data_IF_788632082763
#
_entry.id   IF_788632082763
#
_cell.length_a   1.000
_cell.length_b   1.000
_cell.length_c   1.000
_cell.angle_alpha   90.00
_cell.angle_beta   90.00
_cell.angle_gamma   90.00
#
_symmetry.space_group_name_H-M   'P 1'
#
loop_
_entity.id
_entity.type
_entity.pdbx_description
1 polymer ?
#
# COMPACT_ATOMS: atom_id res chain seq x y z
N UNK A 1 18.33 -1.16 0.53
CA UNK A 1 16.65 -1.74 -0.23
C UNK A 1 17.61 -2.15 -1.20
N UNK A 2 17.75 -1.45 -2.28
CA UNK A 2 18.44 -1.74 -3.85
C UNK A 2 19.21 -2.80 -3.40
N UNK A 3 20.38 -2.88 -2.60
CA UNK A 3 21.41 -4.26 -2.80
C UNK A 3 20.15 -5.19 -1.86
N UNK A 4 19.94 -5.48 -1.34
CA UNK A 4 18.87 -6.46 -0.41
C UNK A 4 17.96 -7.03 -1.48
N UNK A 5 17.11 -6.40 -2.04
CA UNK A 5 16.41 -6.82 -3.18
C UNK A 5 17.52 -7.07 -4.44
N UNK A 6 18.34 -6.92 -4.54
CA UNK A 6 19.04 -7.47 -5.63
C UNK A 6 19.39 -8.98 -5.32
N UNK A 7 20.07 -9.09 -3.66
CA UNK A 7 20.34 -10.25 -3.91
C UNK A 7 19.41 -11.18 -3.60
N UNK A 8 17.96 -11.31 -3.11
CA UNK A 8 16.60 -11.77 -3.29
C UNK A 8 16.47 -12.13 -4.86
N UNK A 9 16.08 -11.11 -5.45
CA UNK A 9 15.82 -11.22 -7.12
C UNK A 9 16.74 -11.60 -8.13
N UNK A 10 18.07 -11.70 -7.63
CA UNK A 10 19.52 -11.96 -8.15
C UNK A 10 19.71 -11.33 -9.34
N UNK A 11 19.62 -10.16 -8.95
CA UNK A 11 19.43 -8.42 -9.70
C UNK A 11 18.67 -8.73 -10.50
N UNK A 12 17.62 -9.37 -11.08
CA UNK A 12 16.22 -9.04 -11.47
C UNK A 12 15.54 -8.41 -11.59
N UNK A 13 15.18 -7.46 -10.29
CA UNK A 13 14.11 -6.72 -9.65
C UNK A 13 13.40 -7.80 -9.22
N UNK A 14 12.17 -6.55 -8.54
CA UNK A 14 10.45 -7.30 -8.19
C UNK A 14 9.94 -7.33 -9.41
N UNK A 15 8.41 -8.26 -9.29
CA UNK A 15 7.37 -8.35 -10.21
C UNK A 15 6.83 -7.19 -10.43
N UNK A 16 6.30 -6.30 -8.89
CA UNK A 16 5.40 -5.85 -8.41
C UNK A 16 6.17 -5.24 -7.53
N UNK A 17 5.75 -3.31 -7.30
CA UNK A 17 6.05 -2.65 -6.01
C UNK A 17 4.69 -2.15 -5.68
N UNK A 18 4.56 -2.24 -4.58
CA UNK A 18 2.85 -1.75 -3.76
C UNK A 18 3.53 -0.59 -3.10
N UNK A 19 3.26 1.16 -3.65
CA UNK A 19 4.18 2.02 -2.94
C UNK A 19 3.06 2.49 -2.09
N UNK A 20 3.11 2.92 -0.91
CA UNK A 20 1.78 3.90 -0.35
C UNK A 20 2.48 4.82 0.42
N UNK A 21 3.93 5.07 0.28
CA UNK A 21 4.94 6.11 1.29
C UNK A 21 4.83 7.56 0.08
N UNK A 22 4.95 7.02 -1.38
CA UNK A 22 5.03 8.24 -2.25
C UNK A 22 6.31 9.16 -2.13
N UNK A 23 6.06 10.28 -2.27
CA UNK A 23 7.41 11.29 -2.26
C UNK A 23 8.72 10.99 -2.08
N UNK A 24 8.90 10.54 -1.07
CA UNK A 24 10.31 10.04 -0.17
C UNK A 24 10.42 8.75 -0.68
N UNK A 25 9.66 7.44 -1.14
CA UNK A 25 10.38 6.47 -1.55
C UNK A 25 10.10 6.05 -3.10
N UNK A 26 9.59 6.98 -3.68
CA UNK A 26 9.22 6.35 -5.24
C UNK A 26 10.39 6.57 -5.81
N UNK A 27 11.18 7.38 -5.78
CA UNK A 27 12.49 7.09 -7.01
C UNK A 27 13.44 6.01 -6.39
N UNK A 28 12.91 5.66 -5.18
CA UNK A 28 14.15 4.37 -4.98
C UNK A 28 13.44 3.23 -5.60
N UNK A 29 11.97 3.46 -5.08
CA UNK A 29 11.36 1.89 -5.48
C UNK A 29 10.91 1.73 -7.05
N UNK A 30 11.24 2.44 -7.37
CA UNK A 30 10.78 2.81 -9.29
C UNK A 30 11.98 1.27 -9.91
N UNK A 31 13.16 2.12 -9.31
CA UNK A 31 14.20 1.51 -9.73
C UNK A 31 14.07 -0.38 -9.59
N UNK A 32 13.55 -0.53 -8.22
CA UNK A 32 13.52 -1.81 -8.00
C UNK A 32 12.76 -2.73 -8.62
N UNK A 33 11.64 -2.11 -9.84
CA UNK A 33 10.96 -2.85 -10.79
C UNK A 33 11.83 -3.40 -11.74
N UNK A 34 11.42 -4.76 -12.39
CA UNK A 34 11.93 -6.03 -13.06
C UNK A 34 11.69 -5.65 -14.50
N UNK A 35 12.56 -6.13 -15.17
CA UNK A 35 11.70 -6.03 -16.93
C UNK A 35 9.97 -6.25 -16.63
N UNK A 36 9.45 -5.56 -17.38
CA UNK A 36 7.58 -5.72 -17.44
C UNK A 36 6.93 -5.95 -16.57
N UNK A 37 7.24 -5.53 -15.01
CA UNK A 37 6.97 -5.14 -13.66
C UNK A 37 6.22 -4.43 -13.70
N UNK A 38 5.06 -3.98 -12.13
CA UNK A 38 4.29 -3.08 -11.89
C UNK A 38 4.96 -1.99 -11.34
N UNK A 39 4.35 -0.69 -10.95
CA UNK A 39 4.90 -0.17 -10.15
C UNK A 39 3.55 0.22 -10.18
N UNK A 40 2.81 -0.04 -8.40
CA UNK A 40 1.73 0.18 -8.11
C UNK A 40 1.77 1.56 -6.86
N UNK A 41 1.44 2.84 -6.75
CA UNK A 41 1.58 3.88 -5.95
C UNK A 41 0.51 3.96 -5.98
N UNK A 42 -0.36 3.39 -4.85
CA UNK A 42 -1.65 4.03 -4.44
C UNK A 42 -1.41 4.43 -2.90
N UNK A 43 -0.41 5.25 -2.56
CA UNK A 43 -0.50 5.96 -1.45
C UNK A 43 0.47 7.31 -1.18
N UNK A 44 0.29 8.32 -0.44
CA UNK A 44 1.19 9.83 -0.37
C UNK A 44 1.30 10.05 1.47
N UNK A 45 2.06 8.93 1.84
CA UNK A 45 1.62 8.92 2.95
C UNK A 45 3.24 10.05 3.60
N UNK A 46 3.89 10.42 2.77
CA UNK A 46 4.99 11.59 3.05
C UNK A 46 4.98 12.44 1.96
N UNK A 47 3.49 12.11 1.10
CA UNK A 47 3.41 14.12 0.37
C UNK A 47 3.38 13.01 -1.56
N UNK A 48 2.46 13.65 -2.09
CA UNK A 48 2.54 13.68 -3.16
C UNK A 48 3.99 13.60 -4.06
N UNK A 49 3.67 12.40 -4.92
CA UNK A 49 4.77 12.49 -5.95
C UNK A 49 5.51 13.42 -6.94
N UNK A 50 6.12 14.02 -7.43
CA UNK A 50 6.83 15.21 -8.46
C UNK A 50 6.31 14.63 -9.50
N UNK A 51 5.91 15.35 -10.57
CA UNK A 51 5.75 15.00 -11.92
C UNK A 51 6.56 14.19 -12.43
N UNK A 52 6.58 12.90 -13.15
CA UNK A 52 6.67 11.77 -13.52
C UNK A 52 7.39 11.81 -15.43
N UNK A 53 8.14 11.99 -15.57
CA UNK A 53 8.88 11.95 -16.75
C UNK A 53 8.20 10.54 -17.57
N UNK A 54 7.23 10.10 -18.35
CA UNK A 54 7.19 8.89 -19.03
C UNK A 54 8.53 7.95 -19.37
N UNK A 55 9.82 8.68 -19.94
CA UNK A 55 10.43 8.04 -20.49
C UNK A 55 11.39 7.01 -19.20
N UNK A 56 11.05 7.89 -18.08
CA UNK A 56 11.61 6.77 -16.90
C UNK A 56 11.27 5.56 -16.67
N UNK A 57 9.50 5.00 -17.54
CA UNK A 57 9.40 3.38 -17.61
C UNK A 57 9.98 3.11 -18.47
N UNK A 58 10.59 3.31 -19.73
CA UNK A 58 11.13 2.34 -20.09
C UNK A 58 12.63 1.52 -19.78
N UNK A 59 12.95 2.11 -18.95
CA UNK A 59 13.89 1.41 -18.50
C UNK A 59 14.10 -0.13 -18.31
N UNK A 60 12.61 -0.66 -17.99
CA UNK A 60 12.64 -2.01 -17.97
C UNK A 60 10.88 -2.13 -18.51
N UNK A 61 10.56 -1.38 -19.53
CA UNK A 61 9.04 -1.41 -19.83
C UNK A 61 8.15 -1.55 -18.73
N UNK A 62 8.39 -0.86 -17.54
CA UNK A 62 7.43 -0.60 -16.68
C UNK A 62 5.86 -0.25 -16.62
N UNK A 63 4.55 -1.30 -15.99
CA UNK A 63 3.43 -0.50 -15.58
C UNK A 63 3.55 0.58 -14.45
N UNK A 64 2.95 1.66 -14.45
CA UNK A 64 2.39 2.32 -13.80
C UNK A 64 1.05 2.38 -13.11
N UNK A 65 0.51 2.38 -12.43
CA UNK A 65 -0.47 2.48 -12.02
C UNK A 65 -0.66 3.64 -10.42
N UNK A 66 -1.97 4.22 -10.43
CA UNK A 66 -2.10 5.38 -9.62
C UNK A 66 -3.74 5.18 -8.91
N UNK A 67 -3.76 3.73 -8.55
CA UNK A 67 -5.48 3.81 -8.24
C UNK A 67 -6.03 4.29 -7.33
N UNK A 68 -7.04 4.61 -7.26
CA UNK A 68 -7.96 4.40 -6.23
C UNK A 68 -8.93 3.07 -5.67
N UNK A 69 -9.55 2.81 -4.41
CA UNK A 69 -10.35 1.86 -4.00
C UNK A 69 -11.94 2.29 -4.66
N UNK A 70 -12.20 3.85 -4.64
CA UNK A 70 -13.78 3.55 -4.76
C UNK A 70 -13.93 3.43 -6.62
N UNK A 71 -12.74 3.18 -7.74
CA UNK A 71 -12.76 2.42 -8.65
C UNK A 71 -13.19 1.31 -9.00
N UNK A 72 -13.33 0.43 -7.89
CA UNK A 72 -12.38 -0.78 -7.76
C UNK A 72 -13.54 -1.19 -7.25
N UNK A 73 -14.69 -0.91 -6.14
CA UNK A 73 -15.87 -1.03 -5.94
C UNK A 73 -16.65 0.21 -5.91
N UNK A 74 -17.50 0.64 -7.37
CA UNK A 74 -17.98 1.52 -7.55
C UNK A 74 -19.67 1.16 -7.36
N UNK A 75 -19.86 -0.15 -7.43
CA UNK A 75 -21.42 -0.59 -7.17
C UNK A 75 -21.62 -1.26 -5.68
N UNK A 76 -22.68 -1.28 -5.42
CA UNK A 76 -22.81 -2.31 -4.73
C UNK A 76 -22.31 -3.67 -4.49
N UNK A 77 -23.00 -3.59 -5.41
CA UNK A 77 -22.45 -5.44 -5.97
C UNK A 77 -21.21 -5.73 -5.66
N UNK A 78 -19.96 -4.83 -6.37
CA UNK A 78 -18.92 -4.93 -6.66
C UNK A 78 -18.37 -4.63 -4.78
N UNK A 79 -18.91 -3.87 -4.17
CA UNK A 79 -18.62 -4.22 -2.66
C UNK A 79 -19.15 -5.05 -1.96
N UNK A 80 -19.71 -5.38 -2.47
CA UNK A 80 -20.64 -6.81 -1.38
C UNK A 80 -19.67 -7.92 -1.99
N UNK A 81 -19.27 -8.08 -3.02
CA UNK A 81 -18.34 -8.81 -3.41
C UNK A 81 -17.16 -9.08 -2.82
N UNK A 82 -16.36 -8.27 -2.37
CA UNK A 82 -14.70 -7.63 -2.01
C UNK A 82 -15.31 -7.84 -0.46
N UNK A 83 -16.17 -7.70 0.09
CA UNK A 83 -16.51 -7.81 1.40
C UNK A 83 -16.65 -9.19 2.02
N UNK A 84 -17.29 -10.55 0.78
CA UNK A 84 -17.49 -11.88 0.83
C UNK A 84 -15.98 -12.41 0.90
N UNK A 85 -15.64 -11.91 -0.49
CA UNK A 85 -13.90 -12.38 -0.31
C UNK A 85 -13.22 -12.32 0.68
N UNK A 86 -13.07 -11.38 1.61
CA UNK A 86 -12.29 -10.80 2.63
C UNK A 86 -12.94 -11.91 4.02
N UNK A 87 -14.44 -11.73 3.94
CA UNK A 87 -15.05 -12.52 4.64
C UNK A 87 -14.80 -14.15 4.83
N UNK A 88 -14.66 -14.65 3.69
CA UNK A 88 -14.04 -15.62 3.52
C UNK A 88 -12.57 -16.17 3.71
N UNK A 89 -11.67 -15.05 3.38
CA UNK A 89 -10.34 -15.72 3.56
C UNK A 89 -10.25 -15.45 5.49
N UNK A 90 -11.04 -14.37 6.21
CA UNK A 90 -10.85 -14.67 7.22
C UNK A 90 -11.27 -15.96 7.91
N UNK A 91 -12.62 -16.38 7.59
CA UNK A 91 -13.53 -17.46 8.35
C UNK A 91 -12.59 -18.62 7.56
N UNK A 92 -11.77 -19.00 6.72
CA UNK A 92 -10.77 -20.09 6.34
C UNK A 92 -9.80 -19.83 6.99
N UNK A 93 -9.06 -19.00 7.80
CA UNK A 93 -7.94 -18.96 8.50
C UNK A 93 -6.51 -18.76 7.00
N UNK A 94 -7.13 -18.23 5.71
CA UNK A 94 -6.02 -18.02 4.90
C UNK A 94 -5.66 -15.93 5.02
N UNK A 95 -6.56 -15.77 5.76
CA UNK A 95 -5.89 -14.23 6.55
C UNK A 95 -6.24 -13.86 7.40
N UNK A 96 -5.37 -13.78 8.57
CA UNK A 96 -4.95 -13.37 9.92
C UNK A 96 -4.34 -12.20 10.14
N UNK A 97 -5.74 -11.49 10.68
CA UNK A 97 -5.74 -9.97 11.19
C UNK A 97 -4.32 -9.46 11.95
N UNK A 98 -3.72 -8.91 12.23
CA UNK A 98 -3.13 -8.19 13.09
C UNK A 98 -3.62 -7.64 14.23
N UNK A 99 -3.42 -7.88 15.87
CA UNK A 99 -3.68 -6.82 16.60
C UNK A 99 -4.19 -5.45 16.27
N UNK A 100 -5.42 -5.13 16.49
CA UNK A 100 -6.29 -4.10 16.34
C UNK A 100 -6.15 -3.11 17.85
N UNK A 101 -5.17 -1.45 17.99
CA UNK A 101 -5.44 -1.24 18.51
C UNK A 101 -6.84 -0.31 19.04
N UNK A 102 -7.13 -0.16 19.84
CA UNK A 102 -8.32 0.38 20.46
C UNK A 102 -8.30 1.75 21.39
N UNK A 103 -8.73 2.79 20.75
CA UNK A 103 -8.94 4.32 21.33
C UNK A 103 -10.60 4.70 21.91
N UNK A 104 -10.93 5.24 23.22
CA UNK A 104 -11.75 5.77 23.06
C UNK A 104 -11.97 7.53 22.21
N UNK A 105 -13.41 7.99 21.81
CA UNK A 105 -13.12 9.39 21.14
C UNK A 105 -12.07 10.31 22.32
N UNK A 106 -12.75 10.56 23.19
CA UNK A 106 -11.71 11.09 24.26
C UNK A 106 -10.06 11.30 23.55
N UNK A 107 -9.71 10.07 23.62
CA UNK A 107 -8.15 9.73 22.89
C UNK A 107 -7.74 9.82 21.34
N UNK A 108 -8.98 10.39 20.70
CA UNK A 108 -8.84 10.64 19.79
C UNK A 108 -7.38 11.55 19.20
N UNK A 109 -6.63 12.72 19.80
CA UNK A 109 -6.11 13.54 19.51
C UNK A 109 -4.25 12.20 19.58
N UNK A 110 -4.41 11.24 20.00
CA UNK A 110 -3.17 10.33 20.90
C UNK A 110 -3.37 9.49 19.65
N UNK A 111 -4.91 8.88 18.84
CA UNK A 111 -4.98 7.84 18.25
C UNK A 111 -4.19 8.96 16.81
N UNK A 112 -4.42 9.87 16.71
CA UNK A 112 -3.62 10.94 15.29
C UNK A 112 -2.37 11.16 15.31
N UNK A 113 -1.76 11.24 16.51
CA UNK A 113 -0.58 11.76 16.71
C UNK A 113 0.06 10.13 16.42
N UNK A 114 -0.37 9.09 17.39
CA UNK A 114 0.09 7.42 16.80
C UNK A 114 0.44 7.38 15.48
N UNK A 115 -1.04 7.34 14.60
CA UNK A 115 -1.11 7.17 13.34
C UNK A 115 -0.03 7.94 12.18
N UNK A 116 0.20 9.18 12.52
CA UNK A 116 0.92 10.51 11.99
C UNK A 116 2.45 10.69 12.07
N UNK A 117 2.87 9.84 13.38
CA UNK A 117 4.24 9.55 13.67
C UNK A 117 4.84 8.16 12.46
N UNK A 118 3.82 7.59 11.78
CA UNK A 118 4.11 6.23 11.26
C UNK A 118 4.53 5.44 12.44
N UNK A 119 4.82 5.11 13.24
CA UNK A 119 4.81 4.27 14.47
C UNK A 119 3.67 3.21 14.93
N UNK A 120 2.17 3.48 14.05
CA UNK A 120 1.04 2.80 14.30
C UNK A 120 1.05 1.41 13.51
N UNK A 121 1.43 0.08 14.34
CA UNK A 121 1.40 -1.18 13.97
C UNK A 121 0.05 -1.21 14.14
N UNK A 122 -0.50 -2.07 11.83
CA UNK A 122 -2.01 -2.18 11.93
C UNK A 122 -3.02 -1.10 11.83
N UNK A 123 -3.92 -1.32 12.65
CA UNK A 123 -4.92 -0.78 12.54
C UNK A 123 -5.92 0.01 13.76
N UNK A 124 -5.78 1.28 13.37
CA UNK A 124 -6.26 1.89 15.05
C UNK A 124 -7.68 2.04 15.06
N UNK A 125 -8.77 1.56 16.12
CA UNK A 125 -10.20 1.62 15.84
C UNK A 125 -10.74 2.53 17.08
N UNK A 126 -11.63 3.59 16.70
CA UNK A 126 -12.65 3.97 18.04
C UNK A 126 -13.46 3.12 18.64
N UNK A 127 -13.47 2.97 19.85
CA UNK A 127 -14.79 2.33 20.11
C UNK A 127 -15.64 3.22 21.18
N UNK A 128 -16.83 3.02 21.34
CA UNK A 128 -17.91 3.61 21.97
C UNK A 128 -18.00 3.42 23.84
N UNK A 129 -16.95 2.11 23.82
CA UNK A 129 -17.28 2.17 25.34
C UNK A 129 -16.41 2.83 26.57
#
# INVERSE_FOLDING_TARGET
MKEWVSDLTKGLGVNVVYDSVGKETFKQTIELVGRRGDMVLYGAASGPVDPINPLTLTRNSIYLSRPTLSDFIPTFAEKKERINDLLSALLSGALELPAIQTFTFEQATQAHRLLESGMAGGKLAFTTE
#
